data_IF_900470293908
#
_entry.id   IF_900470293908
#
_cell.length_a   1.000
_cell.length_b   1.000
_cell.length_c   1.000
_cell.angle_alpha   90.00
_cell.angle_beta   90.00
_cell.angle_gamma   90.00
#
_symmetry.space_group_name_H-M   'P 1'
#
loop_
_entity.id
_entity.type
_entity.pdbx_description
1 polymer ?
#
# COMPACT_ATOMS: atom_id res chain seq x y z
N UNK A 1 -11.56 -41.77 -30.25
CA UNK A 1 -12.21 -40.77 -29.28
C UNK A 1 -11.46 -39.97 -28.46
N UNK A 2 -11.39 -38.93 -28.76
CA UNK A 2 -10.84 -37.87 -28.43
C UNK A 2 -11.29 -37.37 -26.96
N UNK A 3 -10.58 -37.15 -26.18
CA UNK A 3 -10.47 -36.40 -24.60
C UNK A 3 -9.72 -36.16 -24.05
N UNK A 4 -8.25 -35.51 -24.55
CA UNK A 4 -7.68 -34.35 -23.98
C UNK A 4 -8.07 -33.50 -22.83
N UNK A 5 -7.50 -34.23 -21.82
CA UNK A 5 -7.69 -33.90 -20.30
C UNK A 5 -6.31 -32.35 -20.52
N UNK A 6 -6.28 -31.53 -20.53
CA UNK A 6 -5.58 -30.70 -20.74
C UNK A 6 -5.37 -30.01 -19.21
N UNK A 7 -4.65 -30.74 -18.78
CA UNK A 7 -4.61 -30.08 -17.46
C UNK A 7 -3.66 -28.36 -17.35
N UNK A 8 -4.68 -27.60 -17.65
CA UNK A 8 -4.40 -26.16 -17.37
C UNK A 8 -3.27 -25.85 -16.59
N UNK A 9 -2.32 -26.03 -16.69
CA UNK A 9 -0.86 -25.04 -15.51
C UNK A 9 -1.48 -23.90 -15.37
N UNK A 10 -2.17 -23.71 -13.86
CA UNK A 10 -2.94 -22.82 -13.28
C UNK A 10 -1.64 -21.67 -12.78
N UNK A 11 -0.52 -20.82 -13.27
CA UNK A 11 0.03 -20.65 -11.91
C UNK A 11 -0.94 -19.39 -10.92
N UNK A 12 -1.78 -20.01 -10.31
CA UNK A 12 -2.23 -19.37 -9.59
C UNK A 12 -1.52 -19.10 -8.07
N UNK A 13 -0.40 -18.56 -7.92
CA UNK A 13 0.05 -18.15 -7.06
C UNK A 13 -0.70 -16.63 -7.07
N UNK A 14 -1.60 -16.40 -6.75
CA UNK A 14 -2.23 -15.13 -6.54
C UNK A 14 -2.49 -14.95 -5.06
N UNK A 15 -1.13 -14.06 -4.65
CA UNK A 15 -0.46 -13.65 -3.13
C UNK A 15 -2.53 -13.60 -2.90
N UNK A 16 -2.50 -14.30 -1.30
CA UNK A 16 -3.72 -14.23 -0.78
C UNK A 16 -3.94 -12.44 -0.29
N UNK A 17 -5.15 -11.82 0.43
CA UNK A 17 -5.17 -10.50 1.14
C UNK A 17 -4.03 -10.64 2.41
N UNK A 18 -4.00 -11.68 3.03
CA UNK A 18 -2.92 -12.04 4.44
C UNK A 18 -1.72 -11.69 3.72
N UNK A 19 -0.90 -12.17 3.08
CA UNK A 19 0.21 -12.55 2.69
C UNK A 19 0.52 -10.87 2.05
N UNK A 20 -0.37 -10.29 1.28
CA UNK A 20 -0.43 -9.58 0.53
C UNK A 20 0.14 -8.41 2.04
N UNK A 21 -0.71 -8.22 3.09
CA UNK A 21 -0.48 -7.21 3.94
C UNK A 21 0.72 -7.44 4.76
N UNK A 22 1.19 -9.19 5.22
CA UNK A 22 1.97 -9.49 6.11
C UNK A 22 3.31 -8.79 4.89
N UNK A 23 3.32 -8.64 3.75
CA UNK A 23 4.35 -8.18 2.86
C UNK A 23 4.82 -6.73 2.87
N UNK A 24 3.38 -5.76 2.99
CA UNK A 24 3.50 -4.47 2.67
C UNK A 24 4.29 -4.07 4.06
N UNK A 25 3.75 -4.73 5.43
CA UNK A 25 3.97 -4.27 6.59
C UNK A 25 5.21 -5.03 6.88
N UNK A 26 6.36 -5.81 5.98
CA UNK A 26 7.50 -6.25 6.59
C UNK A 26 8.05 -5.15 5.73
N UNK A 27 7.83 -4.77 4.61
CA UNK A 27 8.63 -4.04 3.48
C UNK A 27 8.66 -2.47 4.20
N UNK A 28 7.40 -2.11 4.66
CA UNK A 28 7.56 -1.08 5.34
C UNK A 28 8.59 -1.01 7.11
N UNK A 29 8.30 -1.73 7.96
CA UNK A 29 9.12 -1.99 8.70
C UNK A 29 10.83 -2.13 8.69
N UNK A 30 11.01 -2.55 7.05
CA UNK A 30 12.41 -2.28 6.78
C UNK A 30 12.55 -1.21 6.36
N UNK A 31 12.28 0.57 6.39
CA UNK A 31 12.11 0.80 5.60
C UNK A 31 12.60 1.18 3.93
N UNK A 32 12.48 0.38 3.52
CA UNK A 32 12.66 0.25 2.22
C UNK A 32 11.68 0.61 0.94
N UNK A 33 11.39 1.66 1.07
CA UNK A 33 10.46 2.02 0.39
C UNK A 33 10.13 2.27 -1.26
N UNK A 34 11.04 2.20 -1.54
CA UNK A 34 11.39 1.78 -3.05
C UNK A 34 10.57 0.59 -3.00
N UNK A 35 11.10 -0.51 -2.94
CA UNK A 35 10.86 -2.09 -2.75
C UNK A 35 9.38 -2.07 -2.75
N UNK A 36 8.44 -1.46 -1.46
CA UNK A 36 7.39 -1.47 -1.54
C UNK A 36 6.77 -0.80 -2.39
N UNK A 37 7.17 0.15 -2.98
CA UNK A 37 6.65 0.39 -4.34
C UNK A 37 6.57 0.02 -5.29
N UNK A 38 7.47 -0.65 -5.51
CA UNK A 38 7.48 -1.58 -6.48
C UNK A 38 6.57 -2.79 -6.35
N UNK A 39 6.25 -3.60 -5.13
CA UNK A 39 5.86 -4.25 -4.71
C UNK A 39 3.94 -3.91 -5.12
N UNK A 40 3.73 -2.77 -4.51
CA UNK A 40 2.25 -2.32 -4.71
C UNK A 40 2.15 -1.84 -6.01
N UNK A 41 2.69 -1.27 -6.79
CA UNK A 41 3.13 -1.42 -8.00
C UNK A 41 2.60 -3.04 -8.99
N UNK A 42 3.12 -4.15 -8.48
CA UNK A 42 2.87 -4.94 -9.20
C UNK A 42 1.57 -5.87 -8.33
N UNK A 43 1.28 -5.95 -7.62
CA UNK A 43 -0.20 -6.11 -7.33
C UNK A 43 -1.29 -5.96 -8.12
N UNK A 44 -2.15 -7.30 -8.67
CA UNK A 44 -3.01 -7.19 -9.14
C UNK A 44 -4.89 -6.03 -8.82
N UNK A 45 -5.06 -5.87 -9.89
CA UNK A 45 -6.29 -4.43 -9.95
C UNK A 45 -7.25 -5.73 -9.52
N UNK A 46 -7.56 -5.84 -8.10
CA UNK A 46 -7.92 -6.75 -6.99
C UNK A 46 -8.64 -5.83 -5.81
N UNK A 47 -10.04 -5.80 -5.68
CA UNK A 47 -11.04 -4.99 -5.08
C UNK A 47 -10.17 -5.41 -3.29
N UNK A 48 -10.37 -6.52 -2.98
CA UNK A 48 -9.79 -6.71 -2.04
C UNK A 48 -8.68 -6.36 -1.62
N UNK A 49 -7.85 -6.16 -2.33
CA UNK A 49 -6.13 -5.99 -1.77
C UNK A 49 -6.22 -4.65 -1.90
N UNK A 50 -7.21 -3.66 -2.51
CA UNK A 50 -7.42 -2.28 -2.80
C UNK A 50 -8.01 -1.57 -1.23
N UNK A 51 -8.75 -2.20 -0.73
CA UNK A 51 -9.30 -2.02 0.53
C UNK A 51 -8.44 -2.74 1.87
N UNK A 52 -7.02 -3.21 1.44
CA UNK A 52 -6.46 -4.20 2.53
C UNK A 52 -5.89 -2.76 3.12
N UNK A 53 -5.93 -2.69 4.85
CA UNK A 53 -5.51 -1.34 5.17
C UNK A 53 -4.08 -1.40 5.31
N UNK A 54 -3.76 -2.38 5.26
CA UNK A 54 -1.78 -2.65 4.85
C UNK A 54 -1.30 -2.13 3.59
N UNK A 55 -2.17 -2.61 3.14
CA UNK A 55 -2.00 -1.85 1.32
C UNK A 55 -2.30 -0.29 1.24
N UNK A 56 -3.27 0.13 1.40
CA UNK A 56 -3.72 1.50 1.98
C UNK A 56 -2.79 2.30 2.85
N UNK A 57 -1.87 1.83 3.89
CA UNK A 57 -1.06 2.28 4.85
C UNK A 57 0.35 2.75 3.84
N UNK A 58 0.93 1.48 3.28
CA UNK A 58 1.65 1.41 2.03
C UNK A 58 1.74 2.45 0.86
N UNK A 59 0.30 2.85 0.49
CA UNK A 59 0.30 3.55 -0.39
C UNK A 59 0.19 5.21 0.36
N UNK A 60 0.05 5.66 0.94
CA UNK A 60 0.50 6.74 1.81
C UNK A 60 1.79 7.28 1.91
N UNK A 61 2.30 5.89 3.13
CA UNK A 61 4.06 6.11 3.09
C UNK A 61 4.75 6.18 2.31
N UNK A 62 4.50 5.72 0.53
CA UNK A 62 4.82 5.71 -0.72
C UNK A 62 4.69 7.20 -0.75
N UNK A 63 3.61 7.62 -1.13
CA UNK A 63 2.78 9.55 -0.82
C UNK A 63 3.64 10.51 -0.35
N UNK A 64 4.23 9.82 0.91
CA UNK A 64 5.11 10.86 1.72
C UNK A 64 6.32 10.69 1.29
N UNK A 65 7.08 9.67 0.99
CA UNK A 65 8.32 9.54 0.51
C UNK A 65 8.52 10.54 -0.71
N UNK A 66 7.45 9.95 -1.97
CA UNK A 66 7.70 10.92 -2.80
C UNK A 66 7.40 12.72 -3.15
N UNK A 67 6.79 12.78 -1.78
CA UNK A 67 6.38 14.41 -1.38
C UNK A 67 4.79 14.64 -2.50
N UNK A 68 4.10 13.46 -2.30
CA UNK A 68 3.18 13.66 -3.22
C UNK A 68 1.57 13.75 -2.01
N UNK A 69 1.60 15.20 -1.08
CA UNK A 69 1.11 15.00 -0.41
C UNK A 69 -0.72 15.20 -0.32
N UNK A 70 -1.27 15.62 -1.47
CA UNK A 70 -2.34 15.80 -1.63
C UNK A 70 -2.92 14.45 -1.95
N UNK A 71 -2.34 13.54 -2.69
CA UNK A 71 -2.58 11.76 -2.63
C UNK A 71 -2.84 11.54 -1.55
N UNK A 72 -1.72 11.77 -0.49
CA UNK A 72 -1.29 11.15 0.94
C UNK A 72 -2.87 11.76 1.58
N UNK A 73 -3.34 12.59 1.73
CA UNK A 73 -4.47 13.19 2.01
C UNK A 73 -5.31 12.60 1.88
N UNK A 74 -6.08 12.04 0.53
CA UNK A 74 -6.58 11.89 -0.31
C UNK A 74 -6.83 10.21 0.57
N UNK A 75 -5.83 9.09 0.59
CA UNK A 75 -6.04 8.12 0.95
C UNK A 75 -5.98 8.11 2.37
N UNK A 76 -5.68 8.94 3.36
CA UNK A 76 -6.27 9.17 4.54
C UNK A 76 -7.46 9.69 5.02
N UNK A 77 -8.46 10.03 3.96
CA UNK A 77 -9.53 10.72 4.15
C UNK A 77 -10.77 10.09 3.72
N UNK A 78 -10.52 9.29 2.85
CA UNK A 78 -11.16 8.35 1.81
C UNK A 78 -11.28 7.45 2.24
N UNK A 79 -10.78 6.23 3.25
CA UNK A 79 -10.41 5.17 3.91
C UNK A 79 -10.97 5.18 5.11
N UNK A 80 -11.50 4.35 5.58
CA UNK A 80 -11.80 4.30 7.22
C UNK A 80 -10.65 3.28 7.81
N UNK A 81 -9.86 3.57 8.23
CA UNK A 81 -8.33 2.49 9.18
C UNK A 81 -9.07 2.11 10.43
N UNK A 82 -8.44 0.84 10.91
CA UNK A 82 -8.76 0.58 12.29
C UNK A 82 -8.02 1.19 13.76
N UNK A 83 -8.29 1.84 14.87
CA UNK A 83 -7.89 2.18 15.36
C UNK A 83 -6.44 1.93 15.62
N UNK A 84 -6.13 1.06 15.70
CA UNK A 84 -4.51 0.75 16.33
C UNK A 84 -3.58 1.18 14.77
N UNK A 85 -4.45 1.73 13.45
CA UNK A 85 -3.31 2.27 12.66
C UNK A 85 -3.85 4.10 12.99
N UNK A 86 -4.51 4.27 13.43
CA UNK A 86 -4.75 5.80 13.73
C UNK A 86 -3.11 6.44 14.24
N UNK A 87 -2.98 5.99 15.50
CA UNK A 87 -1.57 6.54 16.32
C UNK A 87 -0.31 6.94 14.83
N UNK A 88 -0.18 5.94 14.10
CA UNK A 88 0.80 5.82 12.77
C UNK A 88 0.27 7.02 11.85
N UNK A 89 -0.87 6.86 11.52
CA UNK A 89 -1.29 7.59 10.46
C UNK A 89 -1.34 9.03 10.43
N UNK A 90 -1.76 9.39 11.85
CA UNK A 90 -1.70 10.92 12.27
C UNK A 90 -0.55 11.78 12.68
N UNK A 91 0.81 10.46 12.77
CA UNK A 91 1.77 11.34 12.81
C UNK A 91 2.28 11.07 11.53
N UNK A 92 2.12 10.60 10.75
CA UNK A 92 2.35 10.39 9.17
C UNK A 92 1.76 11.65 8.38
N UNK A 93 0.98 11.89 8.72
CA UNK A 93 -0.12 13.41 8.51
C UNK A 93 0.27 14.39 8.79
N UNK A 94 0.87 14.57 9.92
CA UNK A 94 1.61 15.89 10.98
C UNK A 94 2.89 15.70 10.23
N UNK A 95 3.75 14.80 9.95
CA UNK A 95 5.30 15.20 9.50
C UNK A 95 4.65 15.29 7.92
N UNK A 96 3.68 15.15 6.97
CA UNK A 96 3.30 15.35 5.78
C UNK A 96 3.13 17.22 5.89
N UNK A 97 2.10 17.40 6.87
CA UNK A 97 2.21 18.85 6.70
C UNK A 97 3.64 19.89 7.25
N UNK A 98 4.05 19.33 8.00
CA UNK A 98 5.09 20.31 8.34
C UNK A 98 6.53 20.09 7.25
N UNK A 99 6.39 19.14 6.75
CA UNK A 99 7.42 18.92 5.56
C UNK A 99 6.97 20.19 4.00
N UNK A 100 5.48 19.62 4.04
CA UNK A 100 4.88 20.86 2.97
C UNK A 100 5.49 22.63 3.18
N UNK A 101 4.90 22.99 4.93
CA UNK A 101 4.94 24.07 5.19
C UNK A 101 6.50 24.35 4.78
N UNK A 102 7.61 23.73 5.41
CA UNK A 102 8.74 23.47 5.42
C UNK A 102 9.26 23.91 3.65
N UNK A 103 8.70 23.04 2.68
CA UNK A 103 9.05 23.09 1.08
C UNK A 103 8.72 24.41 0.56
N UNK A 104 7.27 24.80 0.89
CA UNK A 104 6.44 26.14 0.29
C UNK A 104 7.58 27.52 0.85
N UNK A 105 8.21 27.40 1.64
CA UNK A 105 8.76 28.35 2.28
C UNK A 105 9.91 28.32 1.92
N UNK A 106 10.92 27.77 1.19
CA UNK A 106 12.11 27.74 0.52
C UNK A 106 12.23 27.99 -1.15
#
# INVERSE_FOLDING_TARGET
MEQQYQLSIQPESTFDSDQVACVCEVLHQSGDIDRLAEFIWAIPNREDLRRNESVLKAQAFICFHRQNFKELYRILETNQFSPENHAELQDLWLKAHYSEVIINLS
#
